data_IF_768612599498
#
_entry.id   IF_768612599498
#
_cell.length_a   1.000
_cell.length_b   1.000
_cell.length_c   1.000
_cell.angle_alpha   90.00
_cell.angle_beta   90.00
_cell.angle_gamma   90.00
#
_symmetry.space_group_name_H-M   'P 1'
#
loop_
_entity.id
_entity.type
_entity.pdbx_description
1 polymer ?
#
# COMPACT_ATOMS: atom_id res chain seq x y z
N UNK A 1 -22.84 20.51 19.72
CA UNK A 1 -22.02 19.53 20.53
C UNK A 1 -22.78 18.42 20.70
N UNK A 2 -22.08 16.95 20.83
CA UNK A 2 -22.89 15.67 21.12
C UNK A 2 -22.98 15.27 22.45
N UNK A 3 -21.52 15.51 22.97
CA UNK A 3 -21.56 14.95 24.62
C UNK A 3 -21.19 15.59 25.22
N UNK A 4 -21.32 16.24 26.45
CA UNK A 4 -20.82 16.81 27.29
C UNK A 4 -19.66 16.37 28.49
N UNK A 5 -18.60 16.84 28.61
CA UNK A 5 -17.47 15.98 29.10
C UNK A 5 -17.38 16.35 30.45
N UNK A 6 -17.90 15.77 32.07
CA UNK A 6 -18.02 16.10 33.18
C UNK A 6 -15.85 15.99 33.56
N UNK A 7 -15.68 16.55 34.48
CA UNK A 7 -14.18 16.95 34.78
C UNK A 7 -14.33 17.05 36.57
N UNK A 8 -13.14 16.02 36.88
CA UNK A 8 -13.03 16.45 38.26
C UNK A 8 -12.26 18.17 38.49
N UNK A 9 -12.44 18.70 40.27
CA UNK A 9 -11.89 19.54 40.22
C UNK A 9 -10.30 20.18 39.78
N UNK A 10 -9.88 18.85 39.48
CA UNK A 10 -8.44 18.81 38.77
C UNK A 10 -8.23 19.08 36.96
N UNK A 11 -9.46 19.18 36.58
CA UNK A 11 -9.61 19.26 35.06
C UNK A 11 -9.53 17.69 34.61
N UNK A 12 -9.69 16.53 35.35
CA UNK A 12 -9.43 15.35 34.65
C UNK A 12 -10.71 14.80 34.58
N UNK A 13 -11.10 13.78 33.31
CA UNK A 13 -12.02 13.74 32.90
C UNK A 13 -12.82 12.38 33.68
N UNK A 14 -13.94 12.84 33.99
CA UNK A 14 -14.44 11.99 35.11
C UNK A 14 -15.47 10.47 34.38
N UNK A 15 -16.07 11.33 33.26
CA UNK A 15 -17.07 10.76 31.99
C UNK A 15 -18.31 11.80 30.98
N UNK A 16 -18.82 11.20 30.36
CA UNK A 16 -19.58 11.88 29.96
C UNK A 16 -21.24 11.95 29.97
N UNK A 17 -22.35 12.89 29.86
CA UNK A 17 -23.67 12.71 29.27
C UNK A 17 -23.72 12.81 27.83
N UNK A 18 -24.38 12.14 27.27
CA UNK A 18 -24.79 12.27 25.74
C UNK A 18 -26.53 13.26 25.83
N UNK A 19 -26.23 14.06 24.61
CA UNK A 19 -27.17 15.23 24.94
C UNK A 19 -28.49 14.30 25.38
N UNK A 20 -28.66 12.93 24.06
CA UNK A 20 -30.05 12.79 24.27
C UNK A 20 -30.29 12.17 25.42
N UNK A 21 -29.51 11.89 26.53
CA UNK A 21 -29.97 11.24 28.05
C UNK A 21 -30.30 12.68 28.74
N UNK A 22 -29.27 14.02 28.37
CA UNK A 22 -29.67 15.23 29.15
C UNK A 22 -31.18 15.48 28.79
N UNK A 23 -31.38 15.59 27.45
CA UNK A 23 -32.78 16.15 27.11
C UNK A 23 -33.69 15.07 27.57
N UNK A 24 -33.91 13.67 27.68
CA UNK A 24 -34.84 12.91 28.69
C UNK A 24 -34.84 12.96 30.32
N UNK A 25 -33.80 13.65 30.41
CA UNK A 25 -33.78 13.48 32.04
C UNK A 25 -34.71 15.23 32.64
N UNK A 26 -35.14 14.76 34.23
CA UNK A 26 -35.63 15.41 34.37
C UNK A 26 -34.82 16.65 34.74
N UNK A 27 -35.17 18.06 35.01
CA UNK A 27 -34.59 19.33 35.08
C UNK A 27 -33.28 19.30 36.53
N UNK A 28 -34.55 18.62 37.78
CA UNK A 28 -33.42 18.48 38.59
C UNK A 28 -32.31 17.10 38.87
N UNK A 29 -32.31 16.31 38.00
CA UNK A 29 -31.79 15.25 37.82
C UNK A 29 -30.09 16.19 37.66
N UNK A 30 -28.45 15.70 38.62
CA UNK A 30 -27.64 15.53 38.84
C UNK A 30 -27.10 15.23 37.14
N UNK A 31 -26.19 15.74 36.90
CA UNK A 31 -25.79 15.26 35.81
C UNK A 31 -24.35 14.36 35.84
N UNK A 32 -24.11 13.74 37.21
CA UNK A 32 -23.31 12.89 37.87
C UNK A 32 -24.26 11.72 37.97
N UNK A 33 -25.50 11.86 37.96
CA UNK A 33 -26.00 10.89 38.52
C UNK A 33 -26.72 10.30 36.95
N UNK A 34 -26.26 10.84 35.64
CA UNK A 34 -26.76 10.03 34.53
C UNK A 34 -24.89 9.87 33.90
N UNK A 35 -23.98 10.01 34.34
CA UNK A 35 -22.91 9.95 33.31
C UNK A 35 -22.32 8.63 33.03
N UNK A 36 -21.70 8.38 31.66
CA UNK A 36 -21.50 7.44 31.11
C UNK A 36 -19.69 7.36 32.02
N UNK A 37 -19.19 6.45 32.87
CA UNK A 37 -17.95 6.27 33.06
C UNK A 37 -16.93 5.08 32.13
N UNK A 38 -17.41 4.80 30.75
CA UNK A 38 -16.80 3.81 30.32
C UNK A 38 -16.82 4.59 28.58
N UNK A 39 -15.44 5.24 29.19
CA UNK A 39 -15.42 6.04 27.78
C UNK A 39 -13.70 6.25 27.76
N UNK A 40 -13.16 7.01 26.50
CA UNK A 40 -11.48 6.92 26.05
C UNK A 40 -11.23 8.50 25.96
N UNK A 41 -10.08 8.14 26.69
CA UNK A 41 -9.46 9.92 26.18
C UNK A 41 -8.02 9.11 25.17
N UNK A 42 -7.85 10.17 24.44
CA UNK A 42 -6.47 10.46 23.79
C UNK A 42 -5.37 11.80 24.38
N UNK A 43 -4.11 11.25 23.99
CA UNK A 43 -3.10 12.28 24.77
C UNK A 43 -2.89 13.50 23.47
N UNK A 44 -2.77 15.29 23.87
CA UNK A 44 -2.89 15.93 23.18
C UNK A 44 -1.64 15.59 22.08
N UNK A 45 -0.25 14.64 22.58
CA UNK A 45 0.50 14.13 22.01
C UNK A 45 0.69 12.68 20.98
N UNK A 46 -0.60 12.18 21.08
CA UNK A 46 -0.74 10.92 20.20
C UNK A 46 -1.27 11.18 19.10
N UNK A 47 -0.04 10.50 17.98
CA UNK A 47 -0.36 10.91 16.27
C UNK A 47 -1.81 10.71 16.09
N UNK A 48 -2.03 12.15 14.76
CA UNK A 48 -3.31 11.68 13.85
C UNK A 48 -4.02 10.94 13.45
N UNK A 49 -3.16 9.97 12.97
CA UNK A 49 -3.72 8.99 12.32
C UNK A 49 -4.27 7.74 13.19
N UNK A 50 -3.36 7.58 14.26
CA UNK A 50 -3.73 6.70 15.65
C UNK A 50 -5.21 7.56 15.97
N UNK A 51 -5.26 8.43 16.15
CA UNK A 51 -6.61 9.08 16.81
C UNK A 51 -7.65 9.02 15.87
N UNK A 52 -7.26 9.27 14.78
CA UNK A 52 -8.33 8.85 13.50
C UNK A 52 -8.96 7.42 13.35
N UNK A 53 -7.89 6.35 13.54
CA UNK A 53 -8.20 5.05 14.02
C UNK A 53 -8.84 4.71 14.99
N UNK A 54 -8.94 5.34 16.24
CA UNK A 54 -9.77 4.91 17.26
C UNK A 54 -11.20 5.20 17.05
N UNK A 55 -11.27 6.53 16.33
CA UNK A 55 -12.60 6.78 15.87
C UNK A 55 -13.28 5.98 15.37
N UNK A 56 -12.27 5.59 14.42
CA UNK A 56 -13.23 4.47 13.21
C UNK A 56 -13.26 3.00 13.94
N UNK A 57 -13.01 2.56 14.73
CA UNK A 57 -12.84 1.18 15.19
C UNK A 57 -13.86 1.17 16.72
N UNK A 58 -14.23 2.35 17.25
CA UNK A 58 -14.51 2.66 18.51
C UNK A 58 -16.15 3.25 18.29
N UNK A 59 -15.93 3.59 16.74
CA UNK A 59 -17.56 4.59 16.69
C UNK A 59 -17.90 5.65 17.44
N UNK A 60 -16.65 6.04 17.36
CA UNK A 60 -16.94 7.43 18.59
C UNK A 60 -17.67 8.80 17.55
N UNK A 61 -17.87 9.89 18.49
CA UNK A 61 -18.66 10.67 17.86
C UNK A 61 -17.79 11.95 18.53
N UNK A 62 -17.39 12.11 19.63
CA UNK A 62 -16.36 12.71 20.32
C UNK A 62 -15.55 12.07 21.10
N UNK A 63 -14.17 12.44 21.45
CA UNK A 63 -12.86 12.25 22.63
C UNK A 63 -12.44 13.22 22.75
N UNK A 64 -12.58 13.29 24.78
CA UNK A 64 -11.28 14.01 25.03
C UNK A 64 -9.91 14.28 24.64
N UNK A 65 -9.73 15.35 24.99
CA UNK A 65 -7.95 15.23 24.57
C UNK A 65 -7.39 15.40 26.10
N UNK A 66 -6.64 14.83 26.32
CA UNK A 66 -5.42 15.22 27.99
C UNK A 66 -4.10 15.60 27.54
N UNK A 67 -3.72 16.27 28.76
CA UNK A 67 -2.58 16.88 28.66
C UNK A 67 -1.42 15.61 29.57
N UNK A 68 -0.39 15.82 29.30
CA UNK A 68 0.40 14.80 29.64
C UNK A 68 0.36 14.62 31.80
N UNK A 69 -0.30 15.84 32.58
CA UNK A 69 -1.13 15.35 33.74
C UNK A 69 -2.77 15.24 33.35
N UNK A 70 -2.82 14.42 32.58
CA UNK A 70 -4.13 14.08 32.61
C UNK A 70 -5.43 14.99 32.46
N UNK A 71 -5.26 16.43 32.48
CA UNK A 71 -6.06 17.24 32.40
C UNK A 71 -6.87 17.32 31.08
N UNK A 72 -8.07 18.07 31.12
CA UNK A 72 -9.06 18.04 29.43
C UNK A 72 -7.62 19.31 29.03
N UNK A 73 -8.05 19.35 27.42
CA UNK A 73 -7.16 20.08 27.14
C UNK A 73 -8.08 20.53 25.86
N UNK A 74 -9.16 19.82 25.49
CA UNK A 74 -9.63 19.70 24.57
C UNK A 74 -10.95 18.49 24.27
N UNK A 75 -11.12 18.32 23.03
CA UNK A 75 -12.44 17.53 22.54
C UNK A 75 -12.13 17.76 21.01
N UNK A 76 -12.13 16.12 20.81
CA UNK A 76 -11.72 15.80 19.26
C UNK A 76 -13.21 15.49 19.22
N UNK A 77 -13.81 16.31 17.22
CA UNK A 77 -15.03 15.36 16.61
C UNK A 77 -14.99 14.17 15.83
N UNK A 78 -15.50 13.67 15.59
CA UNK A 78 -16.14 12.84 14.58
C UNK A 78 -15.62 13.43 13.03
N UNK A 79 -16.04 14.68 13.02
CA UNK A 79 -15.54 15.55 11.27
C UNK A 79 -14.49 15.82 11.63
N UNK A 80 -13.71 16.18 12.39
CA UNK A 80 -11.77 15.83 12.40
C UNK A 80 -11.43 14.99 12.24
N UNK A 81 -11.60 14.09 12.87
CA UNK A 81 -11.23 12.56 12.51
C UNK A 81 -11.52 12.37 11.42
N UNK A 82 -12.68 12.19 10.40
CA UNK A 82 -12.84 11.85 9.09
C UNK A 82 -11.85 13.04 8.18
N UNK A 83 -11.52 14.18 8.36
CA UNK A 83 -10.79 14.93 7.85
C UNK A 83 -9.13 14.51 7.84
N UNK A 84 -8.39 13.96 9.09
CA UNK A 84 -7.42 13.29 8.88
C UNK A 84 -7.42 12.06 8.20
N UNK A 85 -8.45 11.01 8.24
CA UNK A 85 -8.75 9.85 7.68
C UNK A 85 -8.56 10.34 5.83
N UNK A 86 -9.35 10.78 5.24
CA UNK A 86 -9.26 11.06 3.71
C UNK A 86 -7.98 12.47 3.51
N UNK A 87 -7.20 12.98 4.50
CA UNK A 87 -5.84 13.87 3.75
C UNK A 87 -5.19 12.01 4.21
N UNK A 88 -5.22 11.24 5.06
CA UNK A 88 -4.32 10.30 5.00
C UNK A 88 -4.77 9.43 3.71
N UNK A 89 -5.77 9.53 3.17
CA UNK A 89 -5.94 8.35 2.07
C UNK A 89 -5.64 9.10 1.03
N UNK A 90 -5.73 10.21 0.79
CA UNK A 90 -4.51 11.04 0.08
C UNK A 90 -3.65 11.38 -0.35
N UNK A 91 -3.01 11.09 0.61
CA UNK A 91 -1.46 10.93 0.92
C UNK A 91 -0.93 9.55 0.36
N UNK A 92 -1.89 8.54 1.09
CA UNK A 92 -1.56 7.24 0.59
C UNK A 92 -1.32 6.52 -1.03
N UNK A 93 -2.36 7.54 -1.30
CA UNK A 93 -2.51 7.21 -3.24
C UNK A 93 -1.11 8.47 -4.00
N UNK A 94 -1.22 9.61 -3.52
CA UNK A 94 -0.04 10.33 -4.09
C UNK A 94 1.67 9.21 -3.87
N UNK A 95 1.61 8.95 -2.52
CA UNK A 95 2.87 8.37 -2.52
C UNK A 95 2.96 6.38 -3.33
N UNK A 96 1.41 5.85 -3.49
CA UNK A 96 1.58 5.19 -4.31
C UNK A 96 2.17 5.40 -5.58
N UNK A 97 1.70 6.32 -6.27
CA UNK A 97 2.37 7.04 -7.20
C UNK A 97 3.64 7.54 -7.73
N UNK A 98 4.23 7.55 -6.59
CA UNK A 98 5.59 8.26 -6.60
C UNK A 98 6.04 9.33 -6.28
N UNK A 99 4.65 10.46 -5.68
CA UNK A 99 4.34 11.41 -5.77
C UNK A 99 4.56 12.13 -4.40
N UNK A 100 5.20 13.02 -3.87
CA UNK A 100 5.30 13.46 -2.23
C UNK A 100 3.87 14.12 -2.22
N UNK A 101 3.79 14.46 -0.50
CA UNK A 101 2.62 14.83 -0.33
C UNK A 101 1.99 16.00 0.04
N UNK A 102 3.36 17.16 -0.80
CA UNK A 102 2.99 18.31 -0.75
C UNK A 102 3.02 18.68 -2.27
N UNK A 103 2.44 17.80 -3.09
CA UNK A 103 1.53 18.06 -4.42
C UNK A 103 0.30 18.90 -4.39
N UNK A 104 0.81 19.52 -5.23
CA UNK A 104 -1.09 20.61 -5.82
C UNK A 104 -0.95 20.78 -7.13
N UNK A 105 -2.43 20.75 -7.40
CA UNK A 105 -2.97 20.98 -8.69
C UNK A 105 -2.60 22.42 -9.78
N UNK A 106 -2.40 23.71 -8.17
CA UNK A 106 -1.96 24.94 -8.46
C UNK A 106 -0.79 25.34 -8.64
N UNK A 107 0.41 24.23 -8.31
CA UNK A 107 1.78 24.26 -8.08
C UNK A 107 2.19 24.64 -9.57
N UNK A 108 3.43 25.19 -9.72
CA UNK A 108 4.05 25.49 -11.01
C UNK A 108 4.88 24.62 -11.39
N UNK A 109 4.94 24.66 -12.88
CA UNK A 109 5.90 23.15 -13.96
C UNK A 109 7.31 22.85 -12.64
N UNK A 110 7.89 24.22 -12.52
CA UNK A 110 9.24 23.89 -12.03
C UNK A 110 9.25 23.23 -10.18
N UNK A 111 7.90 23.69 -9.39
CA UNK A 111 8.11 23.00 -8.33
C UNK A 111 7.27 21.50 -8.58
N UNK A 112 6.82 21.73 -9.27
CA UNK A 112 5.85 19.84 -10.04
C UNK A 112 7.28 18.75 -9.97
N UNK A 113 8.38 19.35 -11.11
CA UNK A 113 9.24 18.98 -10.97
C UNK A 113 10.23 18.70 -10.37
N UNK A 114 10.84 19.79 -9.63
CA UNK A 114 11.45 19.16 -8.52
C UNK A 114 10.58 18.30 -6.93
N UNK A 115 9.40 18.63 -6.89
CA UNK A 115 9.10 17.53 -6.23
C UNK A 115 9.18 16.08 -6.84
N UNK A 116 9.19 15.77 -7.93
CA UNK A 116 8.59 14.60 -8.53
C UNK A 116 10.46 14.23 -8.90
N UNK A 117 11.35 15.06 -9.21
CA UNK A 117 12.52 14.11 -9.66
C UNK A 117 13.07 13.48 -8.97
N UNK A 118 13.74 13.47 -7.35
CA UNK A 118 14.60 12.49 -6.81
C UNK A 118 13.59 10.96 -6.87
N UNK A 119 12.25 11.35 -6.80
CA UNK A 119 11.85 9.42 -6.82
C UNK A 119 11.99 9.28 -8.86
N UNK A 120 12.12 10.11 -9.61
CA UNK A 120 12.27 9.57 -10.86
C UNK A 120 14.18 9.47 -11.44
N UNK A 121 14.13 9.87 -10.48
CA UNK A 121 16.14 9.70 -10.28
C UNK A 121 16.70 8.26 -9.83
N UNK A 122 15.40 7.73 -8.51
CA UNK A 122 15.59 6.50 -7.48
C UNK A 122 14.77 5.21 -8.63
N UNK A 123 14.25 5.61 -9.65
CA UNK A 123 13.98 5.08 -10.48
C UNK A 123 14.53 4.73 -11.69
N UNK A 124 15.11 5.67 -12.14
CA UNK A 124 16.13 5.42 -13.08
C UNK A 124 17.26 4.28 -12.89
N UNK A 125 17.85 4.60 -11.49
CA UNK A 125 19.00 3.84 -10.70
C UNK A 125 18.50 2.14 -11.03
N UNK A 126 17.64 2.33 -10.54
CA UNK A 126 16.72 1.12 -10.57
C UNK A 126 16.66 -0.11 -11.74
N UNK A 127 15.85 1.04 -12.85
CA UNK A 127 15.75 0.47 -13.98
C UNK A 127 17.05 0.26 -14.44
N UNK A 128 17.88 0.83 -14.18
CA UNK A 128 19.42 0.07 -14.51
C UNK A 128 19.83 -0.97 -13.90
N UNK A 129 19.46 -1.54 -13.20
CA UNK A 129 19.81 -2.91 -13.12
C UNK A 129 18.90 -4.13 -13.93
N UNK A 130 17.64 -3.68 -14.34
CA UNK A 130 17.05 -4.50 -15.39
C UNK A 130 17.69 -4.21 -16.63
N UNK A 131 18.59 -3.09 -16.97
CA UNK A 131 19.15 -2.95 -18.39
C UNK A 131 20.28 -3.92 -18.04
N UNK A 132 20.90 -4.22 -16.92
CA UNK A 132 22.45 -4.81 -16.91
C UNK A 132 21.83 -5.91 -17.01
N UNK A 133 20.49 -6.72 -16.35
CA UNK A 133 20.30 -8.00 -16.84
C UNK A 133 19.94 -8.52 -18.02
N UNK A 134 19.80 -7.37 -19.06
CA UNK A 134 19.41 -7.40 -20.54
C UNK A 134 20.56 -7.73 -20.93
N UNK A 135 21.82 -6.78 -20.51
CA UNK A 135 22.90 -6.95 -21.74
C UNK A 135 23.68 -8.42 -21.17
N UNK A 136 23.69 -8.34 -20.00
CA UNK A 136 23.91 -9.99 -19.66
C UNK A 136 23.17 -10.94 -20.79
N UNK A 137 22.29 -11.18 -21.21
CA UNK A 137 21.61 -11.62 -22.41
C UNK A 137 22.16 -11.17 -23.84
N UNK A 138 23.05 -10.26 -24.54
CA UNK A 138 22.97 -9.61 -25.43
C UNK A 138 23.30 -10.53 -26.67
N UNK A 139 23.90 -11.63 -26.24
CA UNK A 139 23.97 -13.13 -27.26
C UNK A 139 23.02 -13.88 -27.74
N UNK A 140 22.17 -14.03 -26.68
CA UNK A 140 20.73 -14.62 -26.58
C UNK A 140 19.84 -13.80 -27.49
N UNK A 141 19.80 -12.48 -27.35
CA UNK A 141 18.99 -11.57 -28.19
C UNK A 141 19.38 -11.59 -29.57
N UNK A 142 20.69 -11.40 -30.19
CA UNK A 142 21.32 -11.23 -31.62
C UNK A 142 21.05 -12.30 -32.08
N UNK A 143 20.70 -13.70 -31.21
CA UNK A 143 20.50 -14.83 -31.95
C UNK A 143 19.24 -14.92 -32.22
N UNK A 144 18.52 -14.44 -31.30
CA UNK A 144 16.66 -14.49 -31.49
C UNK A 144 16.12 -13.48 -31.42
N UNK A 145 15.96 -12.29 -32.44
CA UNK A 145 16.14 -10.71 -32.35
C UNK A 145 14.16 -10.29 -31.66
N UNK A 146 13.82 -11.31 -31.86
CA UNK A 146 12.46 -11.82 -31.89
C UNK A 146 12.42 -11.38 -29.94
N UNK A 147 13.05 -12.08 -29.04
CA UNK A 147 12.83 -12.06 -28.17
C UNK A 147 13.19 -10.63 -27.39
N UNK A 148 13.68 -9.51 -28.00
CA UNK A 148 13.67 -7.47 -27.83
C UNK A 148 11.80 -7.59 -28.11
N UNK A 149 11.20 -8.23 -28.99
CA UNK A 149 10.01 -7.43 -28.97
C UNK A 149 9.00 -7.80 -27.82
N UNK A 150 9.21 -9.22 -27.38
CA UNK A 150 8.54 -10.02 -26.17
C UNK A 150 8.89 -9.59 -24.77
N UNK A 151 9.98 -8.49 -24.38
CA UNK A 151 10.75 -8.17 -23.30
C UNK A 151 9.27 -7.15 -22.97
N UNK A 152 8.95 -6.20 -23.53
CA UNK A 152 7.57 -5.52 -22.95
C UNK A 152 6.54 -6.00 -22.52
N UNK A 153 6.26 -7.14 -22.82
CA UNK A 153 5.05 -7.98 -22.70
C UNK A 153 5.16 -8.81 -21.09
N UNK A 154 6.55 -9.38 -21.22
CA UNK A 154 6.68 -9.74 -19.94
C UNK A 154 6.80 -8.95 -19.07
N UNK A 155 7.80 -7.53 -19.17
CA UNK A 155 7.44 -6.31 -17.83
C UNK A 155 6.60 -5.83 -17.94
N UNK A 156 6.06 -5.32 -18.79
CA UNK A 156 4.80 -4.61 -18.13
C UNK A 156 2.98 -5.61 -17.73
N UNK A 157 3.18 -6.97 -17.75
CA UNK A 157 2.21 -7.89 -17.31
C UNK A 157 2.40 -8.06 -15.62
N UNK A 158 4.06 -8.18 -15.51
CA UNK A 158 4.49 -7.92 -14.63
C UNK A 158 4.52 -7.11 -13.36
N UNK A 159 4.97 -6.04 -14.02
CA UNK A 159 4.77 -4.59 -13.20
C UNK A 159 3.32 -4.01 -13.14
N UNK A 160 2.39 -4.66 -13.71
CA UNK A 160 0.86 -4.13 -12.92
C UNK A 160 0.15 -5.42 -12.51
N UNK A 161 0.97 -6.90 -12.66
CA UNK A 161 0.53 -7.77 -11.49
C UNK A 161 1.05 -7.30 -10.13
N UNK A 162 2.72 -6.66 -9.73
CA UNK A 162 2.81 -6.61 -8.97
C UNK A 162 2.62 -5.22 -7.83
N UNK A 163 1.63 -4.60 -8.96
CA UNK A 163 1.22 -2.96 -8.33
C UNK A 163 -0.52 -3.55 -8.10
N UNK A 164 -1.01 -4.32 -8.65
CA UNK A 164 -2.34 -5.22 -7.92
C UNK A 164 -2.18 -5.37 -6.43
N UNK A 165 -0.92 -6.71 -6.15
CA UNK A 165 -1.06 -7.26 -5.21
C UNK A 165 -0.43 -6.09 -4.45
N UNK A 166 0.53 -5.04 -5.04
CA UNK A 166 1.03 -3.94 -3.52
C UNK A 166 -0.35 -2.71 -3.04
N UNK A 167 -0.75 -2.80 -4.27
CA UNK A 167 -2.18 -2.00 -3.56
C UNK A 167 -3.05 -2.34 -2.83
N UNK A 168 -2.93 -3.72 -2.81
CA UNK A 168 -3.68 -4.53 -1.62
C UNK A 168 -3.01 -5.11 -0.29
N UNK A 169 -1.91 -5.24 -0.41
CA UNK A 169 -1.54 -4.88 0.88
C UNK A 169 -0.85 -3.94 1.50
N UNK A 170 -0.33 -2.61 0.65
CA UNK A 170 -0.40 -1.43 1.45
C UNK A 170 -1.90 -0.74 2.49
N UNK A 171 -3.07 -1.02 1.39
CA UNK A 171 -4.33 -0.70 2.33
C UNK A 171 -4.36 -1.48 3.22
N UNK A 172 -3.79 -2.80 3.21
CA UNK A 172 -3.99 -3.67 4.80
C UNK A 172 -3.37 -3.35 5.67
N UNK A 173 -2.21 -2.79 5.31
CA UNK A 173 -1.48 -1.89 6.25
C UNK A 173 -1.72 -0.80 7.04
N UNK A 174 -2.36 -0.39 6.08
CA UNK A 174 -3.11 1.18 6.54
C UNK A 174 -4.33 0.72 7.26
N UNK A 175 -5.22 -0.36 6.80
CA UNK A 175 -5.99 -0.29 8.21
C UNK A 175 -6.03 -1.36 8.88
N UNK A 176 -4.57 -1.74 9.10
CA UNK A 176 -4.55 -2.62 10.30
C UNK A 176 -4.83 -3.62 10.39
N UNK A 177 -5.09 -4.10 9.12
CA UNK A 177 -5.73 -5.38 8.52
C UNK A 177 -5.10 -6.83 8.32
N UNK A 178 -3.16 -6.16 7.97
CA UNK A 178 -2.58 -7.10 7.43
C UNK A 178 -1.86 -7.43 9.00
N UNK A 179 -1.64 -8.30 9.83
CA UNK A 179 -0.86 -7.93 11.24
C UNK A 179 0.24 -9.44 10.88
N UNK A 180 1.23 -9.11 11.57
CA UNK A 180 2.14 -10.53 11.77
C UNK A 180 1.92 -12.11 11.77
N UNK A 181 0.56 -11.83 12.85
CA UNK A 181 -0.03 -12.93 12.85
C UNK A 181 -0.75 -13.47 11.48
N UNK A 182 -1.15 -13.06 10.59
CA UNK A 182 -1.75 -13.15 9.54
C UNK A 182 -1.22 -13.05 8.33
N UNK A 183 0.12 -12.94 8.30
CA UNK A 183 1.04 -12.51 7.37
C UNK A 183 1.23 -13.68 6.67
N UNK A 184 1.82 -14.84 7.04
CA UNK A 184 2.02 -15.70 6.64
C UNK A 184 0.45 -16.06 5.60
N UNK A 185 -0.91 -16.44 6.06
CA UNK A 185 -1.90 -16.68 5.00
C UNK A 185 -1.85 -15.36 4.29
N UNK A 186 -2.15 -14.20 4.32
CA UNK A 186 -1.71 -13.69 3.05
C UNK A 186 -0.79 -13.41 1.86
N UNK A 187 0.56 -14.13 2.40
CA UNK A 187 1.49 -14.56 1.54
C UNK A 187 1.08 -15.66 0.96
N UNK A 188 0.95 -16.65 1.42
CA UNK A 188 0.45 -17.91 0.47
C UNK A 188 -1.03 -17.94 -0.23
N UNK A 189 -1.65 -16.62 0.00
CA UNK A 189 -2.97 -16.25 -0.95
C UNK A 189 -2.42 -15.95 -2.11
N UNK A 190 -1.83 -14.73 -1.91
CA UNK A 190 -1.16 -13.99 -2.86
C UNK A 190 -0.29 -14.80 -4.06
N UNK A 191 0.83 -15.87 -3.44
CA UNK A 191 1.68 -16.89 -3.94
C UNK A 191 0.36 -17.69 -4.90
N UNK A 192 -0.63 -17.95 -4.43
CA UNK A 192 -1.82 -19.23 -5.41
C UNK A 192 -1.96 -18.07 -6.33
N UNK A 193 -2.87 -17.06 -5.98
CA UNK A 193 -3.37 -16.16 -6.77
C UNK A 193 -2.16 -15.80 -8.12
N UNK A 194 -1.01 -15.57 -7.68
CA UNK A 194 0.32 -15.40 -8.65
C UNK A 194 0.89 -16.57 -9.61
N UNK A 195 0.12 -17.40 -9.45
CA UNK A 195 0.48 -19.01 -9.68
C UNK A 195 -0.91 -18.95 -10.81
N UNK A 196 -2.17 -18.76 -10.38
CA UNK A 196 -3.28 -18.99 -10.96
C UNK A 196 -3.52 -18.30 -12.25
N UNK A 197 -3.06 -17.13 -12.13
CA UNK A 197 -2.65 -15.71 -12.87
C UNK A 197 -1.55 -16.15 -14.31
N UNK A 198 -0.42 -16.82 -13.58
CA UNK A 198 0.67 -17.22 -14.27
C UNK A 198 -0.02 -18.04 -15.26
N UNK A 199 -0.41 -19.50 -15.00
CA UNK A 199 -0.94 -19.83 -15.51
C UNK A 199 -2.02 -19.71 -16.82
N UNK A 200 -3.02 -18.57 -16.25
CA UNK A 200 -3.44 -17.99 -17.47
C UNK A 200 -3.01 -17.87 -18.12
N UNK A 201 -1.98 -16.63 -18.01
CA UNK A 201 -1.27 -16.05 -18.86
C UNK A 201 -0.30 -16.61 -19.91
N UNK A 202 0.09 -17.75 -19.04
CA UNK A 202 1.05 -18.48 -19.79
C UNK A 202 0.19 -19.60 -20.99
N UNK A 203 -0.71 -19.78 -20.82
CA UNK A 203 -1.80 -20.29 -21.57
C UNK A 203 -2.31 -19.39 -23.31
N UNK A 204 -2.23 -18.23 -22.52
CA UNK A 204 -2.60 -17.60 -23.60
C UNK A 204 -1.89 -16.70 -24.50
N UNK A 205 -0.65 -16.33 -23.70
CA UNK A 205 0.71 -16.34 -24.32
C UNK A 205 1.71 -17.06 -24.77
N UNK A 206 1.64 -18.45 -24.64
CA UNK A 206 2.13 -19.30 -24.87
C UNK A 206 1.40 -19.94 -26.00
N UNK A 207 0.21 -20.16 -26.26
CA UNK A 207 -0.56 -20.67 -27.10
C UNK A 207 -0.23 -19.42 -28.83
N UNK A 208 -0.23 -17.83 -28.02
CA UNK A 208 -0.11 -16.72 -29.26
C UNK A 208 1.07 -16.82 -29.50
N UNK A 209 1.62 -16.93 -28.95
CA UNK A 209 4.06 -16.73 -29.35
C UNK A 209 3.68 -18.59 -30.52
N UNK A 210 3.68 -19.65 -29.63
CA UNK A 210 3.59 -20.48 -30.38
C UNK A 210 2.86 -20.67 -31.83
N UNK A 211 1.59 -20.21 -31.97
CA UNK A 211 0.89 -20.22 -33.51
C UNK A 211 1.18 -18.86 -33.85
N UNK A 212 1.44 -17.52 -33.68
CA UNK A 212 1.42 -16.56 -34.38
C UNK A 212 3.17 -16.51 -35.07
N UNK A 213 4.13 -16.93 -33.96
CA UNK A 213 5.30 -16.94 -34.57
C UNK A 213 6.11 -18.27 -35.21
N UNK A 214 5.17 -18.92 -35.11
CA UNK A 214 5.62 -20.61 -35.55
C UNK A 214 6.08 -21.41 -34.58
N UNK A 215 6.68 -21.28 -33.99
CA UNK A 215 7.86 -21.28 -32.45
C UNK A 215 7.23 -22.05 -31.52
N UNK A 216 6.92 -23.09 -31.57
CA UNK A 216 6.10 -24.18 -30.72
C UNK A 216 7.15 -23.88 -29.15
N UNK A 217 8.43 -23.72 -28.98
CA UNK A 217 9.31 -23.86 -28.41
C UNK A 217 9.64 -22.29 -27.39
N UNK A 218 9.18 -21.41 -28.14
CA UNK A 218 9.09 -20.34 -27.66
C UNK A 218 8.07 -19.44 -27.35
N UNK A 219 6.72 -20.27 -27.39
CA UNK A 219 5.59 -20.17 -26.73
C UNK A 219 6.04 -20.64 -25.15
N UNK A 220 6.36 -22.17 -25.14
CA UNK A 220 7.00 -22.61 -24.22
C UNK A 220 7.39 -21.70 -23.12
N UNK A 221 8.78 -21.10 -23.87
CA UNK A 221 9.53 -20.02 -22.81
C UNK A 221 8.30 -19.24 -22.71
N UNK A 222 7.66 -18.74 -23.05
CA UNK A 222 7.32 -17.74 -22.86
C UNK A 222 6.41 -17.77 -21.67
N UNK A 223 5.58 -19.02 -22.07
CA UNK A 223 4.59 -19.42 -20.80
C UNK A 223 5.38 -19.30 -19.55
N UNK A 224 6.06 -20.21 -19.68
CA UNK A 224 7.49 -20.66 -18.25
C UNK A 224 7.75 -19.22 -17.33
N UNK A 225 8.08 -18.44 -18.14
CA UNK A 225 8.42 -17.38 -17.85
C UNK A 225 7.41 -16.00 -17.14
N UNK A 226 6.03 -16.21 -18.03
CA UNK A 226 5.18 -15.93 -17.30
C UNK A 226 4.50 -16.73 -15.88
N UNK A 227 4.62 -18.08 -15.71
CA UNK A 227 4.49 -18.25 -14.25
C UNK A 227 5.53 -17.37 -13.78
N UNK A 228 6.76 -17.59 -13.59
CA UNK A 228 7.50 -16.81 -13.00
C UNK A 228 7.48 -15.81 -12.32
N UNK A 229 7.24 -14.91 -13.55
CA UNK A 229 7.34 -13.52 -13.59
C UNK A 229 5.72 -12.93 -12.58
N UNK A 230 4.73 -13.44 -12.72
CA UNK A 230 3.56 -13.48 -11.80
C UNK A 230 3.80 -13.99 -10.20
N UNK A 231 4.69 -14.96 -10.08
CA UNK A 231 4.64 -15.60 -8.68
C UNK A 231 6.01 -14.72 -8.09
N UNK A 232 6.39 -13.98 -8.87
CA UNK A 232 7.45 -12.98 -8.37
C UNK A 232 6.42 -11.61 -7.90
N UNK A 233 5.91 -10.91 -9.20
CA UNK A 233 4.97 -9.98 -8.69
C UNK A 233 3.90 -10.29 -7.68
N UNK A 234 3.17 -11.19 -7.13
CA UNK A 234 2.73 -11.36 -6.43
C UNK A 234 3.23 -11.25 -5.34
N UNK A 235 4.37 -11.96 -5.27
CA UNK A 235 5.11 -12.25 -4.03
C UNK A 235 6.02 -10.95 -3.63
N UNK A 236 6.24 -10.00 -4.68
CA UNK A 236 6.96 -8.53 -4.57
C UNK A 236 5.79 -7.57 -3.82
N UNK A 237 4.91 -7.98 -4.47
CA UNK A 237 3.66 -6.91 -4.15
C UNK A 237 3.44 -7.13 -2.76
N UNK A 238 3.56 -7.85 -1.90
CA UNK A 238 3.30 -8.15 -0.56
C UNK A 238 4.38 -8.13 0.27
N UNK A 239 5.49 -8.81 -0.26
CA UNK A 239 6.51 -8.93 0.86
C UNK A 239 7.40 -7.50 1.28
N UNK A 240 7.62 -6.86 -0.49
CA UNK A 240 8.19 -5.38 0.24
C UNK A 240 7.42 -4.96 0.88
N UNK A 241 6.24 -4.35 0.88
CA UNK A 241 5.85 -2.98 1.86
C UNK A 241 5.71 -3.88 3.17
N UNK A 242 5.71 -4.92 3.47
CA UNK A 242 5.80 -5.83 4.51
C UNK A 242 7.55 -5.62 5.29
N UNK A 243 8.61 -5.85 4.70
CA UNK A 243 9.43 -5.74 4.67
C UNK A 243 10.04 -3.85 5.51
N UNK A 244 9.37 -3.33 4.11
CA UNK A 244 9.33 -1.35 4.36
C UNK A 244 8.93 -1.34 5.97
N UNK A 245 7.57 -1.57 6.14
CA UNK A 245 6.84 -1.45 7.52
C UNK A 245 7.42 -2.28 8.73
N UNK A 246 8.15 -2.71 8.91
CA UNK A 246 9.29 -3.83 9.77
C UNK A 246 10.41 -2.99 9.89
N UNK A 247 10.83 -2.44 8.92
CA UNK A 247 11.84 -1.56 9.14
C UNK A 247 11.59 -0.04 9.65
N UNK A 248 10.49 0.56 9.87
CA UNK A 248 9.55 1.64 10.06
C UNK A 248 9.31 2.56 9.23
N UNK A 249 9.59 2.19 7.73
CA UNK A 249 9.31 2.94 6.30
C UNK A 249 8.21 3.25 5.88
N UNK A 250 7.86 4.06 5.34
CA UNK A 250 6.44 3.73 4.86
C UNK A 250 6.52 2.94 3.54
N UNK A 251 5.39 2.09 3.79
CA UNK A 251 5.24 1.01 3.16
C UNK A 251 4.96 1.60 1.57
N UNK A 252 4.01 2.53 1.15
CA UNK A 252 3.40 3.57 0.09
C UNK A 252 4.70 3.88 -0.58
N UNK A 253 4.97 4.83 0.35
CA UNK A 253 6.36 6.10 -0.75
C UNK A 253 6.98 5.01 -1.70
N UNK A 254 7.89 4.13 -1.17
CA UNK A 254 9.32 3.27 -1.75
C UNK A 254 8.51 1.63 -3.08
N UNK A 255 7.26 1.45 -2.30
CA UNK A 255 6.85 0.07 -2.88
C UNK A 255 6.95 -0.32 -4.25
N UNK A 256 5.97 1.17 -5.05
CA UNK A 256 5.91 0.51 -6.50
C UNK A 256 7.35 0.65 -7.38
N UNK A 257 8.14 1.56 -6.90
CA UNK A 257 9.07 1.40 -7.68
C UNK A 257 10.44 0.30 -7.44
N UNK A 258 10.24 -0.47 -6.45
CA UNK A 258 11.01 -1.62 -5.55
C UNK A 258 10.31 -2.79 -6.29
N UNK A 259 8.99 -2.68 -6.36
CA UNK A 259 8.05 -4.01 -6.87
C UNK A 259 7.86 -4.23 -8.60
N UNK A 260 8.24 -3.16 -9.05
CA UNK A 260 8.14 -2.78 -10.59
C UNK A 260 9.78 -3.37 -10.89
N UNK A 261 10.75 -2.31 -10.36
CA UNK A 261 12.36 -3.18 -10.49
C UNK A 261 12.75 -4.44 -11.03
N UNK A 262 11.88 -5.31 -9.10
CA UNK A 262 12.07 -6.39 -8.68
C UNK A 262 11.46 -7.42 -10.17
N UNK A 263 10.40 -7.19 -10.33
CA UNK A 263 9.60 -7.91 -11.90
C UNK A 263 10.11 -7.56 -12.76
N UNK A 264 10.96 -6.33 -13.05
CA UNK A 264 11.46 -6.65 -15.04
C UNK A 264 13.13 -7.44 -14.51
N UNK A 265 13.52 -6.67 -13.18
CA UNK A 265 14.86 -7.93 -13.26
C UNK A 265 14.50 -9.33 -13.16
N UNK A 266 13.56 -10.14 -12.79
CA UNK A 266 13.56 -11.36 -12.54
C UNK A 266 12.39 -11.50 -13.83
N UNK A 267 11.39 -10.97 -14.31
CA UNK A 267 10.80 -11.50 -15.34
C UNK A 267 12.16 -10.95 -16.44
N UNK A 268 12.64 -10.34 -16.89
CA UNK A 268 13.85 -10.50 -18.14
C UNK A 268 14.70 -11.76 -17.66
N UNK A 269 15.24 -11.73 -16.46
CA UNK A 269 16.22 -12.95 -16.40
C UNK A 269 15.47 -14.52 -16.62
N UNK A 270 14.11 -14.78 -15.85
CA UNK A 270 13.48 -15.70 -16.49
C UNK A 270 13.43 -15.67 -18.02
N UNK A 271 13.05 -15.11 -18.64
CA UNK A 271 12.30 -15.16 -19.68
C UNK A 271 13.89 -15.05 -20.77
N UNK A 272 14.82 -14.20 -20.46
CA UNK A 272 16.01 -14.51 -21.35
C UNK A 272 16.72 -15.50 -20.94
N UNK A 273 16.83 -15.94 -19.61
CA UNK A 273 17.29 -17.52 -19.22
C UNK A 273 16.79 -18.83 -19.71
N UNK A 274 15.80 -19.13 -19.92
CA UNK A 274 14.39 -19.93 -20.18
C UNK A 274 15.19 -19.65 -21.57
N UNK A 275 15.45 -19.15 -22.33
CA UNK A 275 15.51 -18.58 -24.03
C UNK A 275 16.56 -19.20 -24.36
N UNK A 276 17.62 -18.33 -23.26
CA UNK A 276 18.35 -19.47 -23.60
C UNK A 276 19.33 -21.09 -23.18
N UNK A 277 18.41 -20.99 -22.57
CA UNK A 277 18.59 -23.07 -22.10
C UNK A 277 17.53 -23.60 -22.91
N UNK A 278 16.71 -23.50 -24.10
CA UNK A 278 15.84 -24.04 -24.32
C UNK A 278 16.05 -23.59 -26.03
N UNK A 279 16.38 -22.54 -26.31
CA UNK A 279 16.44 -22.12 -27.89
C UNK A 279 17.51 -21.41 -28.54
N UNK A 280 18.60 -21.81 -27.77
CA UNK A 280 20.11 -21.56 -27.87
C UNK A 280 21.01 -22.57 -27.65
#
# INVERSE_FOLDING_TARGET
FYHVILVDPRMVPAGYVTLGRILSSGREVRLAAITEESFRVVAATDPEADVAYIFNQYHLISCPVVDAAGRLVGVITIDDAMNVLDEEHEEDLLRLAGVGDDESLSAGPFATARARLPWLAVNLVTASLSALVISAFEATIAALVVLAALMPIVASTGGIAGTQSLAVAVRALATRSLTSANARRVVLRELGAGVLNGLGLALILGVAGAVILGQPMLGVVLGLAMIVNQVVAAMGGVLVPLALNRMGLDPALASGTFVTTLTDVMGFFAFLGLATMLLT
#
